data_IF_988193478474
#
_entry.id   IF_988193478474
#
_cell.length_a   1.000
_cell.length_b   1.000
_cell.length_c   1.000
_cell.angle_alpha   90.00
_cell.angle_beta   90.00
_cell.angle_gamma   90.00
#
_symmetry.space_group_name_H-M   'P 1'
#
loop_
_entity.id
_entity.type
_entity.pdbx_description
1 polymer ?
#
# COMPACT_ATOMS: atom_id res chain seq x y z
N UNK A 1 -23.85 18.16 20.74
CA UNK A 1 -23.71 17.58 22.23
C UNK A 1 -22.10 17.00 20.83
N UNK A 2 -21.13 17.61 21.28
CA UNK A 2 -19.65 18.12 20.54
C UNK A 2 -19.03 16.31 21.33
N UNK A 3 -18.58 16.05 19.95
CA UNK A 3 -17.56 14.41 20.60
C UNK A 3 -16.47 14.93 20.32
N UNK A 4 -15.69 15.08 21.49
CA UNK A 4 -13.94 14.90 22.23
C UNK A 4 -13.07 14.32 21.49
N UNK A 5 -12.93 14.30 20.29
CA UNK A 5 -11.84 13.41 19.50
C UNK A 5 -10.11 13.63 20.98
N UNK A 6 -10.36 12.31 21.00
CA UNK A 6 -9.18 11.64 21.89
C UNK A 6 -7.61 11.72 21.20
N UNK A 7 -6.77 12.36 21.71
CA UNK A 7 -5.34 12.51 20.93
C UNK A 7 -4.38 11.02 21.21
N UNK A 8 -4.95 10.34 22.27
CA UNK A 8 -4.24 9.20 22.39
C UNK A 8 -3.97 8.11 21.80
N UNK A 9 -4.73 7.67 20.40
CA UNK A 9 -4.77 6.71 19.83
C UNK A 9 -3.52 6.52 18.97
N UNK A 10 -3.02 7.56 18.18
CA UNK A 10 -1.66 7.46 17.34
C UNK A 10 -0.39 7.30 18.86
N UNK A 11 -0.16 6.90 19.73
CA UNK A 11 0.64 5.98 20.25
C UNK A 11 1.38 4.62 20.09
N UNK A 12 0.30 4.38 19.75
CA UNK A 12 0.54 2.78 19.48
C UNK A 12 1.21 2.27 18.24
N UNK A 13 1.22 2.83 17.37
CA UNK A 13 1.88 2.59 15.87
C UNK A 13 3.26 2.53 15.93
N UNK A 14 4.21 3.70 16.67
CA UNK A 14 5.23 4.33 16.82
C UNK A 14 6.19 3.30 18.11
N UNK A 15 5.24 2.67 18.85
CA UNK A 15 5.78 1.81 20.06
C UNK A 15 6.52 0.38 19.38
N UNK A 16 5.51 -0.23 18.33
CA UNK A 16 5.75 -1.55 17.81
C UNK A 16 7.53 -1.46 16.24
N UNK A 17 7.53 -0.20 16.01
CA UNK A 17 8.62 0.76 15.23
C UNK A 17 9.69 0.41 16.02
N UNK A 18 9.53 0.98 17.14
CA UNK A 18 10.86 1.00 17.70
C UNK A 18 11.11 0.11 18.97
N UNK A 19 10.18 -1.27 19.01
CA UNK A 19 10.65 -2.50 19.54
C UNK A 19 11.68 -3.38 18.48
N UNK A 20 11.26 -3.35 17.40
CA UNK A 20 11.70 -4.44 16.91
C UNK A 20 13.75 -4.05 16.38
N UNK A 21 13.42 -3.10 16.34
CA UNK A 21 14.81 -2.02 16.08
C UNK A 21 16.12 -2.39 17.49
N UNK A 22 15.34 -2.17 18.40
CA UNK A 22 16.52 -2.87 19.93
C UNK A 22 16.17 -4.25 20.16
N UNK A 23 15.84 -5.32 19.67
CA UNK A 23 15.42 -6.30 19.77
C UNK A 23 16.27 -6.67 18.72
N UNK A 24 17.22 -6.17 17.41
CA UNK A 24 18.18 -6.77 16.37
C UNK A 24 19.39 -5.86 16.80
N UNK A 25 19.43 -5.35 17.52
CA UNK A 25 20.45 -4.53 18.23
C UNK A 25 20.72 -4.96 19.24
N UNK A 26 20.16 -5.74 20.35
CA UNK A 26 20.61 -6.24 21.36
C UNK A 26 20.83 -7.72 20.52
N UNK A 27 20.20 -8.26 19.87
CA UNK A 27 20.80 -9.69 19.06
C UNK A 27 21.96 -9.74 18.54
N UNK A 28 22.65 -8.25 17.85
CA UNK A 28 23.52 -7.93 17.10
C UNK A 28 24.64 -8.21 18.22
N UNK A 29 24.32 -7.37 19.39
CA UNK A 29 25.25 -6.95 20.05
C UNK A 29 25.80 -8.38 21.28
N UNK A 30 24.98 -9.08 21.65
CA UNK A 30 24.87 -10.15 21.94
C UNK A 30 25.81 -11.25 21.31
N UNK A 31 25.49 -11.23 20.10
CA UNK A 31 26.33 -12.07 19.17
C UNK A 31 27.49 -11.55 19.00
N UNK A 32 27.74 -10.11 18.89
CA UNK A 32 29.17 -9.50 19.16
C UNK A 32 30.40 -10.08 20.20
N UNK A 33 29.01 -9.82 21.28
CA UNK A 33 30.02 -10.36 22.52
C UNK A 33 30.26 -11.90 22.71
N UNK A 34 29.54 -12.87 22.19
CA UNK A 34 29.92 -14.17 22.42
C UNK A 34 30.83 -14.49 21.24
N UNK A 35 31.15 -14.08 19.77
CA UNK A 35 32.19 -13.99 19.60
C UNK A 35 33.46 -13.46 19.49
N UNK A 36 33.20 -12.21 20.13
CA UNK A 36 34.52 -11.60 21.02
C UNK A 36 34.81 -12.64 22.57
N UNK A 37 33.96 -13.24 23.11
CA UNK A 37 34.60 -14.11 24.45
C UNK A 37 35.22 -15.28 23.47
N UNK A 38 34.76 -15.89 22.44
CA UNK A 38 35.08 -17.20 21.84
C UNK A 38 36.39 -16.84 21.46
N UNK A 39 36.59 -15.86 20.69
CA UNK A 39 38.27 -15.26 20.45
C UNK A 39 38.88 -15.51 21.70
N UNK A 40 38.61 -14.67 22.38
CA UNK A 40 39.38 -14.71 24.01
C UNK A 40 39.74 -15.95 24.78
N UNK A 41 38.92 -16.90 24.41
CA UNK A 41 38.95 -18.14 24.87
C UNK A 41 39.92 -19.02 24.29
N UNK A 42 40.08 -18.73 22.74
CA UNK A 42 40.70 -19.36 21.92
C UNK A 42 42.00 -19.37 22.05
N UNK A 43 42.75 -18.80 22.98
CA UNK A 43 44.07 -18.58 23.41
C UNK A 43 45.12 -19.55 23.24
N UNK A 44 44.86 -21.25 23.10
CA UNK A 44 45.62 -21.67 22.73
C UNK A 44 45.52 -22.58 21.21
N UNK A 45 44.41 -22.59 20.55
CA UNK A 45 43.85 -23.31 19.24
C UNK A 45 44.20 -22.31 18.31
N UNK A 46 44.92 -22.99 17.19
CA UNK A 46 45.42 -22.24 15.62
C UNK A 46 44.52 -20.88 15.45
N UNK A 47 44.86 -19.70 15.22
CA UNK A 47 44.96 -18.63 14.95
C UNK A 47 44.19 -18.60 14.05
N UNK A 48 43.84 -19.63 12.48
CA UNK A 48 42.90 -20.33 11.91
C UNK A 48 41.69 -20.04 12.30
N UNK A 49 41.33 -20.58 13.52
CA UNK A 49 40.17 -21.26 14.32
C UNK A 49 39.43 -19.98 14.11
N UNK A 50 39.80 -18.88 14.90
CA UNK A 50 38.99 -17.95 15.40
C UNK A 50 38.73 -17.19 14.04
N UNK A 51 39.61 -16.87 13.25
CA UNK A 51 39.48 -16.18 11.98
C UNK A 51 37.88 -16.68 11.27
N UNK A 52 38.15 -17.85 10.95
CA UNK A 52 37.02 -18.56 10.32
C UNK A 52 35.65 -18.17 11.21
N UNK A 53 35.62 -18.68 12.23
CA UNK A 53 34.33 -17.93 13.28
C UNK A 53 33.85 -17.06 13.10
N UNK A 54 34.93 -16.24 13.11
CA UNK A 54 34.45 -14.54 12.85
C UNK A 54 34.12 -14.07 11.57
N UNK A 55 34.91 -15.03 10.63
CA UNK A 55 34.07 -14.05 9.14
C UNK A 55 32.74 -15.05 8.64
N UNK A 56 32.71 -16.32 9.51
CA UNK A 56 30.98 -17.30 9.33
C UNK A 56 29.82 -16.24 9.90
N UNK A 57 30.79 -15.74 11.27
CA UNK A 57 29.97 -14.95 11.86
C UNK A 57 29.61 -13.43 11.47
N UNK A 58 30.18 -12.59 10.50
CA UNK A 58 30.42 -11.03 10.39
C UNK A 58 29.58 -12.01 8.66
N UNK A 59 29.71 -12.66 7.42
CA UNK A 59 29.13 -13.42 6.64
C UNK A 59 27.16 -13.39 7.30
N UNK A 60 27.28 -14.19 8.01
CA UNK A 60 25.76 -14.40 8.88
C UNK A 60 24.70 -12.92 8.86
N UNK A 61 25.76 -12.09 9.64
CA UNK A 61 25.31 -11.04 10.15
C UNK A 61 24.97 -10.42 8.58
N UNK A 62 25.94 -9.84 8.16
CA UNK A 62 25.48 -9.39 6.56
C UNK A 62 24.18 -9.72 5.80
N UNK A 63 24.24 -11.28 5.65
CA UNK A 63 23.31 -11.71 4.39
C UNK A 63 22.18 -11.83 5.83
N UNK A 64 21.81 -11.35 7.03
CA UNK A 64 20.72 -11.68 7.57
C UNK A 64 20.40 -9.98 7.38
N UNK A 65 21.10 -8.97 7.76
CA UNK A 65 20.71 -7.88 7.09
C UNK A 65 20.29 -7.37 5.52
N UNK A 66 21.18 -7.66 4.67
CA UNK A 66 20.77 -7.71 3.21
C UNK A 66 19.49 -9.02 3.46
N UNK A 67 18.70 -9.56 3.89
CA UNK A 67 17.61 -10.18 3.74
C UNK A 67 16.83 -9.47 4.16
N UNK A 68 16.61 -8.67 5.23
CA UNK A 68 15.75 -7.90 6.04
C UNK A 68 15.34 -6.66 5.16
N UNK A 69 16.61 -6.04 5.08
CA UNK A 69 16.63 -4.87 4.25
C UNK A 69 15.27 -5.31 2.83
N UNK A 70 15.68 -6.41 1.75
CA UNK A 70 14.87 -6.52 0.95
C UNK A 70 13.49 -7.11 1.29
N UNK A 71 13.01 -7.15 2.30
CA UNK A 71 11.39 -7.58 3.29
C UNK A 71 11.13 -6.20 3.34
N UNK A 72 11.52 -5.43 4.62
CA UNK A 72 11.39 -3.76 4.60
C UNK A 72 11.18 -2.92 3.76
N UNK A 73 12.15 -3.07 1.89
CA UNK A 73 12.06 -2.69 1.08
C UNK A 73 10.53 -3.15 0.61
N UNK A 74 10.08 -4.09 0.41
CA UNK A 74 8.90 -4.62 0.04
C UNK A 74 7.55 -3.82 0.56
N UNK A 75 7.69 -4.02 1.40
CA UNK A 75 6.90 -3.62 2.69
C UNK A 75 6.23 -2.12 2.59
N UNK A 76 7.24 -1.22 2.41
CA UNK A 76 7.25 0.06 2.44
C UNK A 76 6.45 0.12 1.27
N UNK A 77 6.91 -0.14 -0.28
CA UNK A 77 6.78 -0.27 -1.46
C UNK A 77 5.37 -0.90 -1.95
N UNK A 78 4.95 -1.62 -0.88
CA UNK A 78 3.19 -1.85 -0.64
C UNK A 78 2.63 -0.91 -0.06
N UNK A 79 2.96 -0.37 1.31
CA UNK A 79 2.15 0.55 1.58
C UNK A 79 1.78 1.70 0.75
N UNK A 80 3.07 2.19 0.12
CA UNK A 80 3.34 3.88 -0.33
C UNK A 80 1.89 3.29 -1.40
N UNK A 81 2.28 2.31 -2.58
CA UNK A 81 1.27 1.95 -3.40
C UNK A 81 0.13 1.60 -2.97
N UNK A 82 -0.27 1.52 -1.65
CA UNK A 82 -1.66 1.27 -1.43
C UNK A 82 -2.35 2.51 -1.31
N UNK A 83 -1.71 3.68 -0.05
CA UNK A 83 -1.56 4.94 -0.16
C UNK A 83 -2.02 5.84 -1.19
N UNK A 84 -1.31 5.86 -2.24
CA UNK A 84 -1.75 6.35 -3.44
C UNK A 84 -3.08 5.69 -4.47
N UNK A 85 -3.05 4.51 -4.27
CA UNK A 85 -4.32 3.81 -4.86
C UNK A 85 -5.54 4.41 -3.94
N UNK A 86 -5.42 4.64 -2.91
CA UNK A 86 -6.62 4.88 -1.56
C UNK A 86 -6.70 6.07 -1.95
N UNK A 87 -5.64 7.25 -2.33
CA UNK A 87 -5.97 9.07 -2.59
C UNK A 87 -6.93 8.85 -4.34
N UNK A 88 -6.60 7.57 -5.10
CA UNK A 88 -6.85 8.23 -6.48
C UNK A 88 -8.38 7.39 -6.30
N UNK A 89 -8.78 6.11 -5.45
CA UNK A 89 -10.06 6.00 -5.37
C UNK A 89 -11.39 6.96 -4.55
N UNK A 90 -10.59 7.73 -3.61
CA UNK A 90 -11.10 8.89 -3.38
C UNK A 90 -11.03 9.81 -4.03
N UNK A 91 -10.73 9.83 -4.89
CA UNK A 91 -10.74 11.51 -5.43
C UNK A 91 -11.53 11.21 -6.75
N UNK A 92 -11.65 10.21 -7.29
CA UNK A 92 -12.60 8.82 -8.58
C UNK A 92 -13.80 9.01 -8.01
N UNK A 93 -13.93 8.64 -6.69
CA UNK A 93 -15.56 8.91 -5.90
C UNK A 93 -16.14 9.84 -6.00
N UNK A 94 -15.50 11.01 -5.47
CA UNK A 94 -15.72 12.61 -5.30
C UNK A 94 -16.27 12.78 -6.83
N UNK A 95 -15.68 12.39 -7.83
CA UNK A 95 -15.71 13.33 -9.36
C UNK A 95 -16.77 12.71 -9.79
N UNK A 96 -16.73 11.46 -9.63
CA UNK A 96 -17.92 10.41 -10.32
C UNK A 96 -19.41 10.70 -9.32
N UNK A 97 -19.13 10.98 -8.35
CA UNK A 97 -20.69 11.00 -7.24
C UNK A 97 -21.29 12.27 -8.17
N UNK A 98 -20.43 13.21 -8.38
CA UNK A 98 -20.73 14.71 -8.94
C UNK A 98 -21.14 14.71 -10.00
N UNK A 99 -20.48 14.05 -10.98
CA UNK A 99 -20.95 13.95 -12.55
C UNK A 99 -22.07 12.85 -12.31
N UNK A 100 -22.67 11.97 -12.00
CA UNK A 100 -23.88 11.21 -12.34
C UNK A 100 -25.16 12.02 -11.48
N UNK A 101 -24.24 12.87 -10.32
CA UNK A 101 -26.24 13.32 -9.71
C UNK A 101 -26.35 14.71 -10.24
N UNK A 102 -25.43 15.51 -11.08
CA UNK A 102 -25.89 16.69 -11.54
C UNK A 102 -26.60 16.35 -12.97
N UNK A 103 -26.05 15.25 -13.68
CA UNK A 103 -26.62 14.97 -15.04
C UNK A 103 -26.03 16.05 -16.28
N UNK A 104 -26.33 15.97 -17.05
CA UNK A 104 -25.97 16.93 -18.30
C UNK A 104 -26.52 18.60 -17.89
N UNK A 105 -26.07 19.76 -18.24
CA UNK A 105 -26.10 21.00 -18.04
C UNK A 105 -25.40 22.02 -19.22
N UNK A 106 -26.37 22.31 -20.34
CA UNK A 106 -25.66 23.20 -21.56
C UNK A 106 -24.90 23.95 -21.13
N UNK A 107 -25.34 24.87 -20.20
CA UNK A 107 -24.14 26.25 -19.75
C UNK A 107 -22.89 25.59 -19.03
N UNK A 108 -23.02 24.36 -18.32
CA UNK A 108 -21.10 24.10 -17.93
C UNK A 108 -20.51 23.02 -18.76
N UNK A 109 -21.18 23.03 -19.98
CA UNK A 109 -20.12 22.01 -20.62
C UNK A 109 -19.04 21.70 -20.52
N UNK A 110 -18.18 23.01 -20.19
CA UNK A 110 -17.19 22.44 -20.47
C UNK A 110 -16.37 22.26 -18.87
N UNK A 111 -16.79 22.68 -17.57
CA UNK A 111 -16.52 21.84 -16.63
C UNK A 111 -16.74 20.40 -16.57
N UNK A 112 -18.03 19.64 -17.41
CA UNK A 112 -18.44 18.61 -17.88
C UNK A 112 -17.14 17.84 -18.38
N UNK A 113 -17.12 18.40 -19.47
CA UNK A 113 -16.10 18.04 -20.38
C UNK A 113 -14.43 18.02 -19.31
N UNK A 114 -14.36 18.78 -18.68
CA UNK A 114 -13.01 18.79 -17.80
C UNK A 114 -13.29 17.75 -16.61
N UNK A 115 -14.27 17.27 -16.06
CA UNK A 115 -14.83 16.36 -15.39
C UNK A 115 -14.52 15.02 -15.71
N UNK A 116 -15.08 14.94 -17.31
CA UNK A 116 -15.15 13.61 -17.89
C UNK A 116 -13.59 13.08 -18.92
N UNK A 117 -12.58 14.11 -18.77
CA UNK A 117 -11.20 13.55 -19.24
C UNK A 117 -10.45 13.48 -18.07
N UNK A 118 -10.88 14.34 -16.68
CA UNK A 118 -10.07 13.81 -15.81
C UNK A 118 -10.74 12.71 -14.93
N UNK A 119 -12.18 11.87 -14.79
CA UNK A 119 -12.09 10.51 -14.27
C UNK A 119 -11.36 9.96 -15.42
N UNK A 120 -11.53 10.25 -16.83
CA UNK A 120 -10.88 8.58 -17.06
C UNK A 120 -9.57 8.90 -17.22
N UNK A 121 -8.10 10.00 -16.97
CA UNK A 121 -7.25 10.27 -16.54
C UNK A 121 -7.22 9.48 -14.84
N UNK A 122 -7.86 9.51 -14.43
CA UNK A 122 -7.53 9.04 -12.96
C UNK A 122 -7.56 7.18 -13.23
N UNK A 123 -9.05 7.18 -14.36
CA UNK A 123 -9.07 5.42 -14.70
C UNK A 123 -7.71 4.54 -15.06
N UNK A 124 -6.84 5.23 -15.85
CA UNK A 124 -5.80 5.17 -16.09
C UNK A 124 -4.69 4.82 -15.10
N UNK A 125 -4.69 6.43 -14.37
CA UNK A 125 -3.31 6.22 -13.82
C UNK A 125 -3.61 5.08 -12.18
N UNK A 126 -4.92 5.08 -11.78
CA UNK A 126 -5.61 4.09 -10.72
C UNK A 126 -5.28 2.29 -11.13
N UNK A 127 -5.61 1.99 -12.67
CA UNK A 127 -5.14 0.68 -13.11
C UNK A 127 -3.60 0.72 -13.06
N UNK A 128 -2.57 1.58 -13.46
CA UNK A 128 -1.06 1.74 -13.20
C UNK A 128 -0.75 1.34 -11.68
N UNK A 129 -1.48 1.88 -10.65
CA UNK A 129 -0.98 2.05 -9.68
C UNK A 129 -1.70 0.71 -9.01
N UNK A 130 -2.81 0.23 -9.40
CA UNK A 130 -3.13 -1.50 -9.05
C UNK A 130 -2.37 -2.32 -9.25
N UNK A 131 -2.12 -1.96 -10.75
CA UNK A 131 -0.52 -3.10 -10.82
C UNK A 131 0.44 -3.36 -10.05
N UNK A 132 0.56 -2.15 -10.27
CA UNK A 132 2.20 -1.83 -9.22
C UNK A 132 2.13 -2.37 -7.71
N UNK A 133 0.56 -2.39 -6.71
CA UNK A 133 0.37 -3.09 -5.83
C UNK A 133 0.32 -4.61 -6.10
N UNK A 134 0.18 -5.01 -6.90
CA UNK A 134 -0.34 -6.03 -7.34
C UNK A 134 1.59 -6.98 -7.41
N UNK A 135 2.19 -6.31 -8.11
CA UNK A 135 3.36 -6.74 -8.25
C UNK A 135 4.06 -6.93 -6.03
N UNK A 136 4.11 -6.09 -5.35
CA UNK A 136 4.80 -5.61 -4.19
C UNK A 136 3.65 -6.62 -3.24
N UNK A 137 2.59 -7.33 -3.66
CA UNK A 137 1.84 -8.18 -2.69
C UNK A 137 2.53 -9.46 -1.95
N UNK A 138 2.63 -10.19 -0.97
CA UNK A 138 3.37 -11.10 -0.33
C UNK A 138 2.92 -12.58 -1.37
N UNK A 139 3.47 -13.11 -1.59
CA UNK A 139 3.31 -14.52 -2.51
C UNK A 139 2.00 -15.33 -1.38
N UNK A 140 1.74 -15.30 -0.93
CA UNK A 140 0.91 -15.59 0.47
C UNK A 140 -0.60 -14.92 -0.20
N UNK A 141 -1.12 -15.41 -0.79
CA UNK A 141 -2.70 -15.04 -1.16
C UNK A 141 -2.78 -14.07 -2.56
N UNK A 142 -0.94 -13.83 -2.84
CA UNK A 142 -1.04 -12.70 -4.03
C UNK A 142 -1.92 -13.49 -5.14
N UNK A 143 -2.65 -14.43 -5.84
CA UNK A 143 -3.48 -14.35 -6.85
C UNK A 143 -4.80 -14.36 -6.49
N UNK A 144 -5.32 -14.64 -5.18
CA UNK A 144 -6.84 -14.44 -4.96
C UNK A 144 -6.84 -12.87 -4.88
N UNK A 145 -5.72 -11.83 -4.39
CA UNK A 145 -5.97 -10.86 -4.30
C UNK A 145 -5.51 -9.77 -5.55
N UNK A 146 -4.78 -10.32 -6.33
CA UNK A 146 -4.71 -9.86 -7.75
C UNK A 146 -5.72 -9.87 -8.37
N UNK A 147 -6.82 -11.27 -8.38
CA UNK A 147 -7.80 -11.08 -9.12
C UNK A 147 -8.65 -10.67 -8.45
N UNK A 148 -9.33 -10.42 -7.70
CA UNK A 148 -10.26 -8.71 -6.80
C UNK A 148 -9.87 -7.58 -7.24
N UNK A 149 -8.17 -7.48 -6.98
CA UNK A 149 -8.16 -5.67 -7.41
C UNK A 149 -8.21 -5.63 -9.17
N UNK A 150 -7.51 -6.97 -10.06
CA UNK A 150 -7.68 -6.32 -11.37
C UNK A 150 -9.58 -6.28 -11.98
N UNK A 151 -10.55 -7.57 -11.15
CA UNK A 151 -12.18 -6.76 -11.01
C UNK A 151 -12.39 -5.82 -10.60
N UNK A 152 -11.68 -5.44 -9.60
CA UNK A 152 -12.35 -3.38 -9.21
C UNK A 152 -11.91 -3.12 -10.27
N UNK A 153 -10.62 -3.21 -10.52
CA UNK A 153 -10.74 -1.79 -12.09
C UNK A 153 -11.51 -1.88 -13.08
N UNK A 154 -11.57 -3.32 -13.96
CA UNK A 154 -12.84 -3.34 -14.82
C UNK A 154 -14.11 -2.52 -14.15
N UNK A 155 -14.62 -2.96 -13.22
CA UNK A 155 -15.64 -3.08 -12.96
C UNK A 155 -15.85 -1.56 -12.25
N UNK A 156 -14.81 -0.88 -11.84
CA UNK A 156 -15.22 0.64 -11.78
C UNK A 156 -14.87 1.39 -12.62
N UNK A 157 -14.56 1.29 -13.66
CA UNK A 157 -14.22 1.95 -15.43
C UNK A 157 -15.95 1.42 -15.73
N UNK A 158 -16.11 0.20 -15.61
CA UNK A 158 -17.54 -0.06 -16.45
C UNK A 158 -18.81 0.96 -15.63
N UNK A 159 -18.93 0.86 -14.37
CA UNK A 159 -19.73 2.05 -13.62
C UNK A 159 -19.35 3.62 -13.60
N UNK A 160 -18.53 3.77 -14.05
CA UNK A 160 -17.90 5.13 -13.97
C UNK A 160 -18.22 5.88 -15.29
N UNK A 161 -17.95 4.84 -16.40
CA UNK A 161 -17.84 5.18 -17.71
C UNK A 161 -19.04 4.70 -18.67
N UNK A 162 -19.98 4.04 -17.69
CA UNK A 162 -20.44 3.40 -18.77
C UNK A 162 -21.92 4.31 -19.10
N UNK A 163 -23.15 3.23 -19.77
CA UNK A 163 -24.49 4.26 -19.94
C UNK A 163 -24.43 5.16 -20.86
N UNK A 164 -25.09 6.33 -20.27
CA UNK A 164 -25.43 7.44 -20.88
C UNK A 164 -23.68 8.90 -20.51
N UNK A 165 -22.32 8.18 -19.66
CA UNK A 165 -21.41 9.18 -20.17
C UNK A 165 -21.01 8.97 -21.21
N UNK A 166 -20.52 10.91 -21.38
CA UNK A 166 -20.04 11.31 -22.35
C UNK A 166 -21.75 11.77 -22.82
N UNK A 167 -22.79 11.66 -22.73
CA UNK A 167 -23.92 12.08 -23.54
C UNK A 167 -24.12 13.05 -23.30
N UNK A 168 -24.77 14.11 -24.39
CA UNK A 168 -26.01 15.53 -24.19
C UNK A 168 -27.32 15.15 -23.55
N UNK A 169 -27.21 13.82 -23.39
CA UNK A 169 -29.07 13.26 -23.07
C UNK A 169 -28.74 12.49 -21.53
N UNK A 170 -27.38 12.97 -20.92
CA UNK A 170 -27.77 12.49 -19.90
C UNK A 170 -28.47 12.74 -18.84
N UNK A 171 -29.29 12.12 -18.17
CA UNK A 171 -29.99 12.67 -16.71
C UNK A 171 -29.30 12.11 -15.68
N UNK A 172 -29.67 12.77 -14.68
CA UNK A 172 -28.95 12.90 -13.16
C UNK A 172 -29.57 11.25 -12.53
N UNK A 173 -28.42 11.21 -12.07
CA UNK A 173 -28.77 8.85 -11.77
C UNK A 173 -28.10 8.77 -10.05
N UNK A 174 -28.98 9.14 -9.42
CA UNK A 174 -28.20 8.78 -8.25
C UNK A 174 -28.18 7.18 -8.13
N UNK A 175 -28.58 6.24 -8.75
CA UNK A 175 -28.05 4.80 -9.25
C UNK A 175 -27.27 4.64 -9.68
N UNK A 176 -26.14 5.03 -10.69
CA UNK A 176 -25.05 5.03 -10.91
C UNK A 176 -24.28 5.60 -9.85
N UNK A 177 -24.14 6.79 -9.00
CA UNK A 177 -23.31 7.54 -7.67
C UNK A 177 -23.34 6.67 -6.69
N UNK A 178 -24.68 6.00 -6.34
CA UNK A 178 -24.79 5.22 -5.72
C UNK A 178 -23.73 3.63 -5.54
N UNK A 179 -23.92 3.04 -6.42
CA UNK A 179 -22.84 2.08 -7.52
C UNK A 179 -21.64 2.25 -7.52
N UNK A 180 -20.96 3.26 -8.06
CA UNK A 180 -19.68 3.87 -7.72
C UNK A 180 -19.24 3.83 -6.34
N UNK A 181 -20.26 4.47 -5.10
CA UNK A 181 -19.24 4.74 -3.77
C UNK A 181 -19.16 3.57 -3.03
N UNK A 182 -20.48 2.64 -3.61
CA UNK A 182 -20.46 1.49 -3.03
C UNK A 182 -19.04 0.49 -3.30
N UNK A 183 -18.90 0.63 -4.84
CA UNK A 183 -17.49 -0.35 -4.94
C UNK A 183 -16.42 0.32 -4.57
N UNK A 184 -15.99 1.57 -5.05
CA UNK A 184 -15.55 2.36 -4.10
C UNK A 184 -14.66 2.30 -2.74
N UNK A 185 -15.89 1.93 -1.35
CA UNK A 185 -15.96 1.98 -0.21
C UNK A 185 -15.66 -0.06 -0.12
N UNK A 186 -15.79 -0.42 -0.93
CA UNK A 186 -15.75 -1.85 -1.00
C UNK A 186 -14.02 -1.97 -1.37
N UNK A 187 -13.48 -1.33 -2.09
CA UNK A 187 -11.91 -1.32 -2.44
C UNK A 187 -11.00 -0.67 -1.99
N UNK A 188 -11.78 0.17 -0.85
CA UNK A 188 -11.28 0.61 0.10
C UNK A 188 -10.63 0.03 1.14
N UNK A 189 -11.98 -0.59 1.42
CA UNK A 189 -12.01 -1.51 2.69
C UNK A 189 -10.71 -2.85 2.46
N UNK A 190 -10.83 -3.01 1.10
CA UNK A 190 -9.62 -4.41 0.70
C UNK A 190 -8.35 -3.62 0.58
N UNK A 191 -8.27 -2.92 0.08
CA UNK A 191 -6.84 -2.31 0.00
C UNK A 191 -6.18 -1.66 1.54
N UNK A 192 -6.88 -1.41 2.50
CA UNK A 192 -6.68 -1.13 4.27
C UNK A 192 -6.30 -2.65 4.81
N UNK A 193 -6.77 -3.95 4.07
CA UNK A 193 -6.29 -5.01 4.46
C UNK A 193 -4.97 -5.77 4.33
N UNK A 194 -4.58 -4.75 2.96
CA UNK A 194 -3.40 -5.60 2.52
C UNK A 194 -2.31 -4.99 2.76
N UNK A 195 -2.21 -3.79 3.29
CA UNK A 195 -1.26 -2.71 3.57
C UNK A 195 -1.01 -2.83 5.40
#
# INVERSE_FOLDING_TARGET
MANSFNPHDYGFINQVNSMDNSAVLYSLNYGFSNIAKAIENSGNGSLSDGIWLALIGALSAALFNFVQKKFDDKAVKLSKSGEATLSLIKELEGLSIDYWIKGYVPTDRDKLLLSEVTIKAILITLRANILTLIENLPMKDKEANKLKLLAFSSEIYDLTTGGSFESIARTPSKRSASAVARKCSDAKAMILKLI
#
